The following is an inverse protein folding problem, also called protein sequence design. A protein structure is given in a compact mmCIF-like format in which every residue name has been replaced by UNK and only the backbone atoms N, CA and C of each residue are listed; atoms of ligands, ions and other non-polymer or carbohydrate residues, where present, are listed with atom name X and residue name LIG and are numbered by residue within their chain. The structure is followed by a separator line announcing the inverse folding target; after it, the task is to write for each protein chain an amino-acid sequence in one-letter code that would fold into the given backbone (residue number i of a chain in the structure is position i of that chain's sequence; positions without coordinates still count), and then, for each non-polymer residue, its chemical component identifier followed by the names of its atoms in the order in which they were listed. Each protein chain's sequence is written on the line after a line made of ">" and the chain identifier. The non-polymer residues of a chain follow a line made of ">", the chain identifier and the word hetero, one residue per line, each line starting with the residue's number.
data_IF_043536379377
#
_entry.id   IF_043536379377
#
_cell.length_a   1.000
_cell.length_b   1.000
_cell.length_c   1.000
_cell.angle_alpha   90.00
_cell.angle_beta   90.00
_cell.angle_gamma   90.00
#
_symmetry.space_group_name_H-M   'P 1'
#
loop_
_entity.id
_entity.type
_entity.pdbx_description
1 polymer ?
#
# COMPACT_ATOMS: atom_id res chain seq x y z
N UNK A 1 -26.37 13.50 9.32
CA UNK A 1 -25.12 13.69 8.51
C UNK A 1 -24.54 12.91 7.90
N UNK A 2 -24.39 12.25 7.00
CA UNK A 2 -23.94 11.13 5.99
C UNK A 2 -22.55 11.71 6.03
N UNK A 3 -21.89 10.98 7.05
CA UNK A 3 -20.28 10.58 6.31
C UNK A 3 -20.02 10.33 5.38
N UNK A 4 -19.90 10.97 4.17
CA UNK A 4 -18.94 10.48 2.94
C UNK A 4 -17.80 9.82 3.84
N UNK A 5 -17.48 8.76 4.16
CA UNK A 5 -15.79 8.51 3.58
C UNK A 5 -15.51 8.47 2.52
N UNK A 6 -14.75 9.06 1.96
CA UNK A 6 -13.63 8.91 1.15
C UNK A 6 -12.53 7.58 1.33
N UNK A 7 -13.51 6.86 0.61
CA UNK A 7 -12.98 5.78 -0.30
C UNK A 7 -11.59 6.37 -0.97
N UNK A 8 -10.10 6.12 -0.29
CA UNK A 8 -9.40 6.52 -1.06
C UNK A 8 -8.45 5.36 -1.71
N UNK A 9 -9.66 5.30 -2.80
CA UNK A 9 -8.67 4.47 -3.91
C UNK A 9 -7.48 4.60 -4.38
N UNK A 10 -6.95 3.19 -3.85
CA UNK A 10 -5.42 3.21 -4.25
C UNK A 10 -5.01 2.70 -5.66
N UNK A 11 -4.99 3.77 -6.36
CA UNK A 11 -4.63 2.90 -8.40
C UNK A 11 -3.13 3.18 -8.73
N UNK A 12 -3.41 1.43 -8.90
CA UNK A 12 -2.06 0.91 -9.29
C UNK A 12 -2.19 1.06 -11.09
N UNK A 13 -0.75 2.07 -11.65
CA UNK A 13 -1.07 2.00 -12.98
C UNK A 13 0.42 1.70 -13.73
N UNK A 14 0.35 0.80 -14.65
CA UNK A 14 1.44 0.83 -15.25
C UNK A 14 2.56 1.80 -16.44
N UNK A 15 3.64 1.53 -15.76
CA UNK A 15 4.57 2.68 -16.49
C UNK A 15 5.77 2.27 -17.29
N UNK A 16 6.34 2.59 -18.09
CA UNK A 16 7.16 2.16 -19.28
C UNK A 16 8.01 2.35 -18.59
N UNK A 17 9.46 1.54 -19.00
CA UNK A 17 10.93 1.75 -18.49
C UNK A 17 11.99 2.84 -18.84
N UNK A 18 11.44 3.68 -19.89
CA UNK A 18 11.41 5.06 -20.50
C UNK A 18 10.94 6.08 -20.69
N UNK A 19 9.74 6.19 -19.54
CA UNK A 19 9.14 7.03 -19.29
C UNK A 19 9.38 7.78 -18.06
N UNK A 20 9.13 9.53 -18.48
CA UNK A 20 10.08 10.53 -17.69
C UNK A 20 9.65 10.49 -16.26
N UNK A 21 8.24 10.27 -15.90
CA UNK A 21 7.73 9.89 -14.41
C UNK A 21 8.61 8.92 -13.48
N UNK A 22 9.82 8.40 -14.24
CA UNK A 22 10.48 7.80 -13.56
C UNK A 22 11.58 8.26 -12.98
N UNK A 23 12.15 9.32 -13.84
CA UNK A 23 13.56 10.10 -13.83
C UNK A 23 12.71 11.64 -12.65
N UNK A 24 11.64 11.94 -12.15
CA UNK A 24 11.39 12.62 -11.06
C UNK A 24 11.52 12.96 -9.83
N UNK A 25 12.07 13.55 -8.88
CA UNK A 25 12.55 13.64 -7.78
C UNK A 25 11.52 13.41 -6.71
N UNK A 26 10.34 12.92 -6.74
CA UNK A 26 9.22 13.09 -6.29
C UNK A 26 8.89 11.39 -6.63
N UNK A 27 9.78 10.47 -7.36
CA UNK A 27 9.67 9.37 -7.47
C UNK A 27 10.42 8.12 -6.82
N UNK A 28 9.89 7.99 -6.22
CA UNK A 28 10.27 6.12 -5.65
C UNK A 28 10.62 5.55 -6.25
N UNK A 29 11.66 4.26 -6.87
CA UNK A 29 11.67 3.42 -7.39
C UNK A 29 12.47 1.79 -6.82
N UNK A 30 11.81 0.42 -6.15
CA UNK A 30 12.56 0.19 -5.62
C UNK A 30 13.92 -0.76 -6.42
N UNK A 31 14.88 -1.12 -6.01
CA UNK A 31 15.89 -1.65 -6.63
C UNK A 31 15.52 -3.19 -7.59
N UNK A 32 14.24 -3.64 -7.49
CA UNK A 32 14.36 -4.75 -8.35
C UNK A 32 13.22 -4.18 -9.31
N UNK A 33 12.56 -3.26 -9.24
CA UNK A 33 12.04 -1.97 -10.54
C UNK A 33 13.14 -1.72 -11.11
N UNK A 34 14.11 -1.29 -10.60
CA UNK A 34 15.35 -0.49 -11.48
C UNK A 34 16.00 -1.94 -11.92
N UNK A 35 15.97 -2.61 -11.90
CA UNK A 35 16.79 -4.02 -12.12
C UNK A 35 15.61 -4.23 -13.87
N UNK A 36 14.56 -4.74 -12.73
CA UNK A 36 13.50 -5.25 -14.32
C UNK A 36 13.67 -3.78 -15.62
N UNK A 37 13.63 -2.34 -15.03
CA UNK A 37 13.74 -1.53 -16.34
C UNK A 37 15.15 -1.73 -16.96
N UNK A 38 16.26 -1.72 -16.25
CA UNK A 38 17.59 -2.02 -17.14
C UNK A 38 17.94 -3.48 -17.58
N UNK A 39 17.14 -4.35 -17.49
CA UNK A 39 17.02 -5.51 -18.22
C UNK A 39 15.80 -5.78 -19.00
N UNK A 40 15.21 -4.97 -19.66
CA UNK A 40 14.41 -4.40 -20.43
C UNK A 40 12.58 -5.10 -20.42
N UNK A 41 12.49 -5.55 -18.92
CA UNK A 41 11.42 -5.58 -18.78
C UNK A 41 10.62 -4.19 -18.70
N UNK A 42 9.39 -4.38 -19.56
CA UNK A 42 8.54 -2.88 -20.31
C UNK A 42 7.95 -2.29 -19.32
N UNK A 43 7.66 -3.03 -18.14
CA UNK A 43 6.42 -2.43 -17.13
C UNK A 43 6.63 -2.37 -15.78
N UNK A 44 6.81 -1.17 -15.08
CA UNK A 44 6.61 -1.08 -13.53
C UNK A 44 5.35 -0.55 -13.22
N UNK A 45 4.81 -0.80 -12.10
CA UNK A 45 3.41 -0.59 -11.35
C UNK A 45 3.71 0.82 -10.72
N UNK A 46 3.12 1.72 -10.58
CA UNK A 46 3.77 3.07 -10.02
C UNK A 46 2.15 3.27 -8.88
N UNK A 47 2.44 3.93 -7.90
CA UNK A 47 1.41 4.62 -7.27
C UNK A 47 1.81 5.92 -6.79
N UNK A 48 0.69 7.31 -6.87
CA UNK A 48 0.64 8.29 -6.50
C UNK A 48 0.84 7.77 -4.86
N UNK A 49 1.27 8.68 -3.89
CA UNK A 49 1.08 8.79 -2.89
C UNK A 49 0.40 9.77 -2.20
N UNK A 50 -0.36 9.54 -1.31
CA UNK A 50 -1.01 10.61 -0.45
C UNK A 50 0.00 11.84 0.28
N UNK A 51 -0.58 12.99 0.10
CA UNK A 51 0.09 14.35 0.16
C UNK A 51 0.82 14.41 1.77
N UNK A 52 0.54 13.59 2.11
CA UNK A 52 1.57 13.32 4.00
C UNK A 52 2.11 12.04 4.42
N UNK A 53 2.33 11.25 3.03
CA UNK A 53 3.19 9.84 3.46
C UNK A 53 4.48 9.76 3.36
N UNK A 54 5.11 10.93 2.78
CA UNK A 54 6.25 11.14 2.54
C UNK A 54 6.92 12.27 2.01
N UNK A 55 8.20 12.68 2.04
CA UNK A 55 8.53 13.80 0.77
C UNK A 55 9.05 12.85 -0.39
N UNK A 56 8.30 11.91 -0.57
CA UNK A 56 7.68 11.92 -2.52
C UNK A 56 6.04 11.54 -2.88
N UNK A 57 6.13 11.89 -3.87
CA UNK A 57 4.63 11.90 -4.61
C UNK A 57 4.23 10.48 -5.21
N UNK A 58 5.07 9.94 -5.15
CA UNK A 58 5.04 8.58 -6.36
C UNK A 58 6.16 7.04 -5.62
N UNK A 59 5.59 6.08 -5.42
CA UNK A 59 6.45 5.28 -5.54
C UNK A 59 5.69 3.96 -6.81
N UNK A 60 7.13 3.13 -7.24
CA UNK A 60 7.20 2.43 -8.30
C UNK A 60 7.88 1.31 -7.75
N UNK A 61 6.95 0.03 -8.55
CA UNK A 61 7.79 -1.33 -7.75
C UNK A 61 7.12 -2.31 -9.19
N UNK A 62 8.10 -3.20 -8.75
CA UNK A 62 7.66 -4.65 -9.58
C UNK A 62 6.25 -5.21 -9.35
N UNK A 63 5.46 -6.29 -10.04
CA UNK A 63 4.04 -6.66 -9.47
C UNK A 63 4.22 -7.33 -8.39
N UNK A 64 5.42 -8.52 -8.66
CA UNK A 64 5.48 -9.27 -7.68
C UNK A 64 5.82 -8.78 -5.86
N UNK A 65 6.56 -7.71 -5.87
CA UNK A 65 6.69 -7.10 -4.90
C UNK A 65 5.08 -6.12 -4.35
N UNK A 66 4.33 -5.55 -5.08
CA UNK A 66 3.02 -4.92 -5.08
C UNK A 66 2.40 -6.24 -4.71
N UNK A 67 2.33 -7.74 -4.99
CA UNK A 67 1.74 -8.77 -4.09
C UNK A 67 1.79 -9.16 -3.11
N UNK A 68 3.54 -8.77 -2.73
CA UNK A 68 4.01 -9.10 -1.32
C UNK A 68 3.32 -7.58 -0.35
N UNK A 69 3.29 -6.39 -0.71
CA UNK A 69 3.18 -5.24 -0.10
C UNK A 69 1.21 -5.84 0.24
N UNK A 70 0.40 -6.15 -0.68
CA UNK A 70 -0.61 -5.88 -0.27
C UNK A 70 -1.04 -7.15 0.32
N UNK A 71 -0.54 -8.29 0.42
CA UNK A 71 -0.28 -9.90 1.78
C UNK A 71 0.25 -9.16 2.58
N UNK A 72 1.18 -8.76 3.11
CA UNK A 72 1.20 -8.14 4.25
C UNK A 72 0.25 -6.52 4.89
N UNK A 73 -0.11 -6.16 4.14
CA UNK A 73 -1.35 -5.12 4.41
C UNK A 73 -2.64 -6.03 4.97
N UNK A 74 -3.10 -7.07 4.15
CA UNK A 74 -4.41 -7.72 4.46
C UNK A 74 -3.94 -9.09 5.80
N UNK A 75 -2.67 -9.47 5.71
CA UNK A 75 -2.47 -9.89 7.67
C UNK A 75 -2.08 -9.46 8.06
N UNK A 76 -2.16 -7.77 8.38
CA UNK A 76 -1.57 -6.95 9.75
C UNK A 76 -3.43 -6.82 9.54
N UNK A 77 -4.46 -6.35 8.81
CA UNK A 77 -5.42 -5.76 8.62
C UNK A 77 -6.04 -7.23 9.82
N UNK A 78 -5.74 -8.26 9.04
CA UNK A 78 -6.59 -9.66 10.30
C UNK A 78 -5.95 -9.78 11.42
N UNK A 79 -4.89 -9.38 11.65
CA UNK A 79 -4.28 -9.30 13.19
C UNK A 79 -4.99 -8.04 13.80
N UNK A 80 -5.04 -6.78 13.37
CA UNK A 80 -5.99 -5.91 14.18
C UNK A 80 -7.56 -6.43 14.06
N UNK A 81 -8.17 -6.78 13.32
CA UNK A 81 -9.19 -7.52 13.89
C UNK A 81 -9.65 -8.29 14.55
N UNK A 82 -8.70 -9.10 14.73
CA UNK A 82 -8.76 -10.06 16.26
C UNK A 82 -7.81 -9.68 17.15
N UNK A 83 -7.16 -8.89 17.46
CA UNK A 83 -6.93 -7.76 18.68
C UNK A 83 -8.29 -7.63 19.00
N UNK A 84 -8.84 -6.68 17.88
CA UNK A 84 -9.91 -6.41 18.87
C UNK A 84 -11.48 -6.66 18.77
N UNK A 85 -11.49 -8.01 18.07
CA UNK A 85 -12.46 -9.20 18.84
C UNK A 85 -11.98 -9.31 19.76
N UNK A 86 -10.96 -9.80 20.27
CA UNK A 86 -10.16 -9.93 21.86
C UNK A 86 -10.64 -9.19 22.59
N UNK A 87 -10.52 -8.42 22.45
CA UNK A 87 -11.09 -6.71 23.70
C UNK A 87 -12.44 -6.63 23.61
N UNK A 88 -13.28 -7.16 22.44
CA UNK A 88 -14.80 -7.21 23.30
C UNK A 88 -14.96 -8.02 24.02
N UNK A 89 -14.42 -9.19 23.18
CA UNK A 89 -14.72 -10.46 24.46
C UNK A 89 -14.50 -9.97 25.89
N UNK A 90 -13.47 -9.54 26.01
CA UNK A 90 -12.88 -9.02 27.75
C UNK A 90 -13.84 -8.30 28.04
N UNK A 91 -13.98 -7.22 27.46
CA UNK A 91 -15.23 -6.15 28.11
C UNK A 91 -16.22 -7.02 27.99
N UNK A 92 -16.99 -7.33 27.50
CA UNK A 92 -18.27 -8.06 27.84
C UNK A 92 -17.96 -9.04 29.06
N UNK A 93 -17.54 -10.04 28.70
CA UNK A 93 -16.60 -10.99 30.15
C UNK A 93 -16.76 -10.25 31.38
N UNK A 94 -15.85 -9.03 31.34
CA UNK A 94 -15.98 -8.00 32.69
C UNK A 94 -17.58 -7.74 33.26
N UNK A 95 -17.92 -7.45 32.49
CA UNK A 95 -19.41 -6.65 32.22
C UNK A 95 -20.42 -8.10 32.80
N UNK A 96 -20.32 -9.24 32.36
CA UNK A 96 -21.24 -10.47 32.80
C UNK A 96 -20.47 -10.72 34.38
N UNK A 97 -19.40 -10.38 34.79
CA UNK A 97 -18.61 -10.91 36.25
C UNK A 97 -18.96 -9.92 37.26
N UNK A 98 -19.25 -8.75 37.06
CA UNK A 98 -19.82 -7.43 38.09
C UNK A 98 -21.68 -6.90 38.31
#
# INVERSE_FOLDING_TARGET
>A
MILLAALATVVLYPVAGDDTRLQDEGTIISPDAVEAIETGSDTVLCMDLPEDASSHDRACLTRAEWDTTLELAEADAAQRDSVQARERALTNAYIYLR
#
